data_IF_960009393118
#
_entry.id   IF_960009393118
#
_cell.length_a   1.000
_cell.length_b   1.000
_cell.length_c   1.000
_cell.angle_alpha   90.00
_cell.angle_beta   90.00
_cell.angle_gamma   90.00
#
_symmetry.space_group_name_H-M   'P 1'
#
loop_
_entity.id
_entity.type
_entity.pdbx_description
1 polymer ?
#
# COMPACT_ATOMS: atom_id res chain seq x y z
N UNK A 1 -125.47 -32.12 -2.84
CA UNK A 1 -124.44 -32.42 -1.87
C UNK A 1 -123.07 -33.37 -2.50
N UNK A 2 -123.39 -34.24 -3.04
CA UNK A 2 -122.66 -35.38 -3.47
C UNK A 2 -121.44 -34.37 -4.59
N UNK A 3 -122.49 -34.00 -5.74
CA UNK A 3 -121.53 -33.64 -6.68
C UNK A 3 -121.19 -32.03 -6.67
N UNK A 4 -121.61 -31.57 -5.29
CA UNK A 4 -120.54 -30.35 -4.72
C UNK A 4 -119.30 -30.52 -3.79
N UNK A 5 -119.49 -31.42 -2.97
CA UNK A 5 -118.28 -31.64 -2.40
C UNK A 5 -117.11 -32.80 -3.38
N UNK A 6 -117.50 -33.47 -4.91
CA UNK A 6 -116.64 -33.86 -5.58
C UNK A 6 -116.18 -32.35 -6.42
N UNK A 7 -116.32 -31.74 -6.47
CA UNK A 7 -115.96 -30.56 -7.21
C UNK A 7 -115.01 -29.27 -6.06
N UNK A 8 -115.45 -29.31 -4.76
CA UNK A 8 -114.63 -28.46 -3.83
C UNK A 8 -113.43 -29.38 -3.56
N UNK A 9 -113.39 -30.95 -3.69
CA UNK A 9 -112.17 -31.80 -3.84
C UNK A 9 -111.20 -31.97 -4.82
N UNK A 10 -111.57 -31.40 -6.28
CA UNK A 10 -110.87 -31.09 -7.32
C UNK A 10 -110.49 -30.10 -7.27
N UNK A 11 -111.44 -28.76 -6.59
CA UNK A 11 -110.47 -27.44 -6.73
C UNK A 11 -109.75 -27.70 -5.84
N UNK A 12 -109.90 -28.13 -4.67
CA UNK A 12 -108.54 -28.14 -3.12
C UNK A 12 -107.05 -28.60 -3.84
N UNK A 13 -106.89 -29.84 -4.88
CA UNK A 13 -106.34 -30.96 -5.20
C UNK A 13 -105.87 -29.89 -6.36
N UNK A 14 -106.11 -28.90 -6.94
CA UNK A 14 -106.08 -28.23 -8.10
C UNK A 14 -104.98 -26.82 -7.39
N UNK A 15 -105.97 -26.51 -6.22
CA UNK A 15 -105.01 -25.32 -5.65
C UNK A 15 -103.65 -25.83 -4.91
N UNK A 16 -103.84 -27.42 -4.49
CA UNK A 16 -102.45 -27.97 -4.05
C UNK A 16 -101.29 -28.19 -5.31
N UNK A 17 -101.80 -28.90 -6.41
CA UNK A 17 -100.83 -29.17 -7.35
C UNK A 17 -100.18 -27.83 -7.36
N UNK A 18 -100.98 -26.82 -7.86
CA UNK A 18 -100.64 -25.15 -8.41
C UNK A 18 -99.22 -24.70 -7.22
N UNK A 19 -99.96 -24.74 -6.20
CA UNK A 19 -98.99 -24.20 -4.53
C UNK A 19 -97.77 -25.44 -4.96
N UNK A 20 -97.50 -26.62 -5.30
CA UNK A 20 -96.35 -27.47 -5.26
C UNK A 20 -95.59 -26.85 -6.55
N UNK A 21 -96.18 -26.94 -7.53
CA UNK A 21 -95.55 -26.44 -8.82
C UNK A 21 -94.96 -25.18 -8.65
N UNK A 22 -95.55 -24.05 -7.91
CA UNK A 22 -94.66 -22.54 -7.22
C UNK A 22 -93.76 -23.06 -6.05
N UNK A 23 -93.86 -23.80 -5.50
CA UNK A 23 -92.73 -24.35 -4.82
C UNK A 23 -91.83 -24.83 -5.62
N UNK A 24 -92.02 -25.85 -6.46
CA UNK A 24 -90.71 -26.52 -7.34
C UNK A 24 -90.03 -25.38 -8.35
N UNK A 25 -90.99 -24.56 -9.23
CA UNK A 25 -90.08 -23.25 -9.54
C UNK A 25 -88.95 -22.47 -8.82
N UNK A 26 -89.68 -22.04 -7.16
CA UNK A 26 -88.97 -21.50 -6.67
C UNK A 26 -87.68 -22.13 -6.41
N UNK A 27 -87.89 -23.39 -6.25
CA UNK A 27 -86.60 -24.52 -5.58
C UNK A 27 -85.41 -24.40 -6.75
N UNK A 28 -86.19 -24.57 -7.74
CA UNK A 28 -85.57 -24.97 -9.11
C UNK A 28 -84.60 -23.32 -9.23
N UNK A 29 -85.24 -22.30 -8.55
CA UNK A 29 -84.75 -20.95 -9.13
C UNK A 29 -83.40 -20.56 -8.28
N UNK A 30 -83.91 -21.19 -7.08
CA UNK A 30 -82.83 -21.26 -6.20
C UNK A 30 -81.59 -21.92 -6.08
N UNK A 31 -81.94 -23.09 -6.66
CA UNK A 31 -80.83 -23.96 -7.21
C UNK A 31 -80.24 -23.72 -8.66
N UNK A 32 -80.86 -22.96 -9.32
CA UNK A 32 -79.78 -22.31 -10.26
C UNK A 32 -78.59 -21.08 -9.82
N UNK A 33 -79.76 -20.55 -8.51
CA UNK A 33 -78.73 -19.14 -8.39
C UNK A 33 -77.70 -19.88 -7.29
N UNK A 34 -77.78 -20.92 -6.76
CA UNK A 34 -76.63 -21.41 -5.98
C UNK A 34 -75.87 -21.72 -6.87
N UNK A 35 -76.13 -22.52 -7.76
CA UNK A 35 -75.15 -22.97 -8.64
C UNK A 35 -74.43 -22.08 -9.40
N UNK A 36 -74.96 -20.50 -10.05
CA UNK A 36 -74.40 -20.00 -10.80
C UNK A 36 -73.37 -19.09 -10.08
N UNK A 37 -73.46 -19.10 -8.28
CA UNK A 37 -73.12 -18.39 -7.04
C UNK A 37 -71.72 -19.12 -6.83
N UNK A 38 -72.01 -20.58 -6.72
CA UNK A 38 -70.63 -21.69 -6.68
C UNK A 38 -69.95 -21.88 -7.93
N UNK A 39 -69.90 -21.67 -8.98
CA UNK A 39 -69.51 -21.51 -10.16
C UNK A 39 -68.48 -20.04 -10.19
N UNK A 40 -69.17 -19.00 -9.65
CA UNK A 40 -68.97 -17.94 -9.44
C UNK A 40 -67.38 -17.75 -8.59
N UNK A 41 -67.40 -18.40 -7.13
CA UNK A 41 -66.97 -18.29 -6.45
C UNK A 41 -65.41 -19.32 -6.69
N UNK A 42 -65.92 -20.48 -7.25
CA UNK A 42 -64.34 -21.66 -8.12
C UNK A 42 -63.98 -20.74 -9.13
N UNK A 43 -64.20 -20.02 -10.15
CA UNK A 43 -63.71 -19.29 -11.18
C UNK A 43 -62.96 -17.87 -10.33
N UNK A 44 -63.50 -17.25 -9.71
CA UNK A 44 -63.03 -16.20 -8.91
C UNK A 44 -61.40 -16.76 -7.92
N UNK A 45 -62.26 -17.96 -7.48
CA UNK A 45 -60.45 -18.74 -6.43
C UNK A 45 -59.96 -19.30 -8.13
N UNK A 46 -60.05 -20.28 -9.05
CA UNK A 46 -58.98 -20.40 -9.56
C UNK A 46 -58.29 -19.17 -10.59
N UNK A 47 -58.91 -17.85 -10.51
CA UNK A 47 -58.09 -16.92 -11.07
C UNK A 47 -56.85 -15.98 -9.63
N UNK A 48 -57.33 -15.77 -8.89
CA UNK A 48 -56.63 -15.63 -7.53
C UNK A 48 -55.24 -16.84 -7.79
N UNK A 49 -55.36 -18.07 -7.44
CA UNK A 49 -54.72 -19.31 -7.77
C UNK A 49 -53.73 -19.04 -8.70
N UNK A 50 -53.97 -18.73 -10.11
CA UNK A 50 -53.19 -18.98 -11.34
C UNK A 50 -52.54 -17.28 -11.32
N UNK A 51 -53.13 -16.39 -10.60
CA UNK A 51 -52.17 -15.03 -10.50
C UNK A 51 -51.19 -14.92 -9.44
N UNK A 52 -51.71 -15.98 -8.33
CA UNK A 52 -50.36 -16.03 -7.33
C UNK A 52 -49.35 -17.24 -7.55
N UNK A 53 -49.50 -17.76 -8.74
CA UNK A 53 -48.62 -18.91 -9.01
C UNK A 53 -48.12 -18.17 -10.53
N UNK A 54 -48.54 -17.22 -10.87
CA UNK A 54 -48.01 -15.88 -12.03
C UNK A 54 -46.54 -15.06 -11.10
N UNK A 55 -46.97 -14.86 -10.06
CA UNK A 55 -46.59 -13.44 -9.20
C UNK A 55 -44.44 -14.63 -8.80
N UNK A 56 -44.91 -15.69 -8.11
CA UNK A 56 -44.51 -16.61 -7.68
C UNK A 56 -43.50 -16.51 -8.55
N UNK A 57 -43.64 -17.48 -9.98
CA UNK A 57 -42.97 -18.13 -10.82
C UNK A 57 -41.73 -16.80 -11.67
N UNK A 58 -42.53 -15.05 -11.13
CA UNK A 58 -42.27 -14.20 -12.29
C UNK A 58 -41.21 -13.77 -11.34
N UNK A 59 -41.27 -13.48 -10.21
CA UNK A 59 -40.35 -13.16 -8.46
C UNK A 59 -39.29 -14.39 -8.68
N UNK A 60 -39.39 -15.58 -8.75
CA UNK A 60 -38.08 -16.94 -8.99
C UNK A 60 -37.00 -16.70 -10.39
N UNK A 61 -38.28 -16.09 -11.63
CA UNK A 61 -37.12 -16.03 -12.89
C UNK A 61 -36.48 -14.32 -12.32
N UNK A 62 -37.09 -13.61 -11.84
CA UNK A 62 -36.30 -12.16 -11.86
C UNK A 62 -35.02 -12.39 -10.62
N UNK A 63 -35.44 -13.02 -9.76
CA UNK A 63 -34.26 -13.31 -8.64
C UNK A 63 -33.31 -14.09 -9.06
N UNK A 64 -33.33 -15.18 -10.45
CA UNK A 64 -32.20 -15.81 -10.65
C UNK A 64 -31.70 -14.84 -11.80
N UNK A 65 -32.21 -14.31 -12.32
CA UNK A 65 -31.66 -13.00 -12.97
C UNK A 65 -30.91 -11.82 -12.78
N UNK A 66 -31.09 -11.71 -11.27
CA UNK A 66 -30.76 -10.45 -10.64
C UNK A 66 -29.34 -11.57 -9.93
N UNK A 67 -29.42 -12.35 -9.23
CA UNK A 67 -28.05 -13.18 -9.07
C UNK A 67 -27.15 -13.81 -9.81
N UNK A 68 -27.79 -14.05 -10.96
CA UNK A 68 -26.93 -14.43 -12.54
C UNK A 68 -25.88 -12.97 -12.91
N UNK A 69 -26.87 -11.65 -13.06
CA UNK A 69 -25.96 -10.38 -13.44
C UNK A 69 -25.12 -10.06 -11.94
N UNK A 70 -25.64 -10.44 -10.75
CA UNK A 70 -24.64 -10.31 -9.91
C UNK A 70 -23.07 -10.95 -9.82
N UNK A 71 -23.04 -12.21 -10.38
CA UNK A 71 -22.00 -12.74 -10.57
C UNK A 71 -21.04 -12.35 -11.77
N UNK A 72 -22.14 -12.00 -13.11
CA UNK A 72 -21.21 -11.27 -13.76
C UNK A 72 -20.49 -10.04 -13.66
N UNK A 73 -20.67 -9.11 -13.05
CA UNK A 73 -20.90 -7.92 -12.63
C UNK A 73 -19.59 -8.08 -11.31
N UNK A 74 -19.68 -9.11 -10.30
CA UNK A 74 -18.38 -9.13 -9.80
C UNK A 74 -17.29 -9.81 -10.32
N UNK A 75 -17.51 -10.83 -10.97
CA UNK A 75 -16.74 -10.99 -12.22
C UNK A 75 -16.24 -10.00 -13.08
N UNK A 76 -16.64 -9.05 -13.83
CA UNK A 76 -16.11 -8.08 -14.60
C UNK A 76 -15.26 -7.17 -13.52
N UNK A 77 -15.62 -6.82 -12.24
CA UNK A 77 -14.86 -5.91 -11.64
C UNK A 77 -13.60 -6.70 -11.09
N UNK A 78 -13.78 -8.13 -10.80
CA UNK A 78 -12.72 -8.38 -10.40
C UNK A 78 -11.58 -8.15 -11.37
N UNK A 79 -11.94 -9.01 -12.58
CA UNK A 79 -11.11 -8.75 -13.52
C UNK A 79 -9.94 -7.23 -13.84
N UNK A 80 -11.42 -6.42 -13.77
CA UNK A 80 -10.88 -4.54 -13.79
C UNK A 80 -9.94 -4.75 -12.77
N UNK A 81 -10.30 -4.49 -11.54
CA UNK A 81 -8.88 -4.81 -10.41
C UNK A 81 -7.99 -5.84 -10.37
N UNK A 82 -7.95 -6.68 -10.64
CA UNK A 82 -6.81 -7.29 -11.19
C UNK A 82 -5.76 -6.60 -12.42
N UNK A 83 -6.34 -5.95 -13.50
CA UNK A 83 -6.03 -5.54 -14.41
C UNK A 83 -5.55 -4.23 -13.97
N UNK A 84 -6.23 -3.33 -13.43
CA UNK A 84 -5.63 -1.97 -12.90
C UNK A 84 -4.13 -2.04 -11.37
N UNK A 85 -4.47 -3.30 -10.81
CA UNK A 85 -3.96 -3.80 -9.65
C UNK A 85 -2.19 -4.25 -10.53
N UNK A 86 -2.29 -5.16 -11.35
CA UNK A 86 -1.29 -5.49 -12.04
C UNK A 86 -0.56 -4.16 -13.14
N UNK A 87 -1.00 -2.97 -13.42
CA UNK A 87 -0.80 -2.09 -14.23
C UNK A 87 0.16 -1.32 -13.50
N UNK A 88 -0.46 -1.09 -11.90
CA UNK A 88 -0.18 0.02 -10.97
C UNK A 88 1.53 -0.56 -10.51
N UNK A 89 1.41 -2.32 -9.96
CA UNK A 89 2.68 -2.70 -9.88
C UNK A 89 3.78 -2.46 -11.07
N UNK A 90 3.56 -2.92 -12.49
CA UNK A 90 4.37 -2.27 -13.60
C UNK A 90 4.74 -0.70 -13.74
N UNK A 91 4.30 0.18 -12.98
CA UNK A 91 4.90 1.07 -13.22
C UNK A 91 5.55 1.57 -12.36
N UNK A 92 4.96 1.00 -10.98
CA UNK A 92 6.01 1.38 -9.86
C UNK A 92 7.21 0.48 -10.08
N UNK A 93 7.26 -0.32 -10.84
CA UNK A 93 8.55 -1.03 -11.05
C UNK A 93 9.54 -0.27 -11.86
N UNK A 94 8.49 0.14 -13.00
CA UNK A 94 9.38 1.18 -13.80
C UNK A 94 9.95 1.74 -13.43
N UNK A 95 9.35 3.11 -12.38
CA UNK A 95 9.69 4.28 -11.88
C UNK A 95 10.78 3.84 -10.72
N UNK A 96 10.72 2.68 -10.15
CA UNK A 96 12.02 2.34 -9.55
C UNK A 96 12.92 2.10 -9.95
N UNK A 97 13.01 1.02 -11.67
CA UNK A 97 14.11 0.99 -11.93
C UNK A 97 14.54 2.33 -13.11
N UNK A 98 13.89 3.33 -13.37
CA UNK A 98 14.42 4.70 -13.81
C UNK A 98 15.06 5.73 -12.78
N UNK A 99 14.51 5.62 -11.55
CA UNK A 99 15.49 6.07 -10.24
C UNK A 99 16.38 5.40 -9.77
N UNK A 100 16.70 4.05 -9.79
CA UNK A 100 17.84 3.15 -9.54
C UNK A 100 18.80 3.68 -10.81
N UNK A 101 18.16 3.59 -12.17
CA UNK A 101 19.72 4.21 -13.02
C UNK A 101 20.27 5.28 -12.64
N UNK A 102 19.25 6.40 -12.49
CA UNK A 102 19.63 7.51 -12.20
C UNK A 102 20.90 7.79 -10.95
N UNK A 103 20.74 6.91 -9.89
CA UNK A 103 21.43 7.20 -8.69
C UNK A 103 23.00 6.41 -9.03
N UNK A 104 22.38 5.15 -10.20
CA UNK A 104 23.88 4.64 -10.78
C UNK A 104 24.60 5.25 -11.33
N UNK A 105 24.27 5.97 -12.33
CA UNK A 105 24.94 7.10 -13.19
C UNK A 105 25.44 8.15 -12.31
N UNK A 106 24.69 9.00 -10.89
CA UNK A 106 25.34 9.45 -10.18
C UNK A 106 26.89 9.04 -9.73
N UNK A 107 26.52 7.54 -8.81
CA UNK A 107 27.22 7.19 -7.89
C UNK A 107 28.72 6.94 -8.74
N UNK A 108 28.51 6.57 -10.02
CA UNK A 108 29.50 6.47 -10.70
C UNK A 108 30.66 7.78 -11.21
N UNK A 109 29.32 9.16 -11.71
CA UNK A 109 30.27 10.28 -11.33
C UNK A 109 30.76 10.51 -10.04
N UNK A 110 30.38 10.20 -8.91
CA UNK A 110 30.67 10.17 -7.89
C UNK A 110 32.24 9.52 -7.52
N UNK A 111 31.90 8.79 -7.72
CA UNK A 111 33.17 7.35 -7.78
C UNK A 111 34.46 7.97 -8.64
N UNK A 112 34.24 8.44 -10.18
CA UNK A 112 35.44 9.52 -10.56
C UNK A 112 35.89 10.45 -10.47
N UNK A 113 35.14 11.43 -9.89
CA UNK A 113 35.50 12.29 -9.15
C UNK A 113 36.37 11.91 -8.20
N UNK A 114 35.87 11.28 -7.07
CA UNK A 114 36.69 10.29 -5.77
C UNK A 114 37.94 9.89 -6.68
N UNK A 115 38.19 8.86 -7.00
CA UNK A 115 39.10 8.45 -7.91
C UNK A 115 40.41 9.63 -8.56
N UNK A 116 39.74 10.33 -8.87
CA UNK A 116 41.08 11.76 -9.35
C UNK A 116 41.32 12.58 -8.24
N UNK A 117 40.46 12.74 -7.07
CA UNK A 117 40.90 13.13 -5.90
C UNK A 117 42.35 12.53 -4.99
N UNK A 118 41.55 11.24 -5.21
CA UNK A 118 42.80 10.10 -4.80
C UNK A 118 44.34 10.34 -5.53
N UNK A 119 44.41 10.20 -7.06
CA UNK A 119 44.88 10.34 -7.77
C UNK A 119 45.83 11.42 -7.52
N UNK A 120 45.07 12.42 -7.45
CA UNK A 120 46.00 13.85 -7.22
C UNK A 120 46.70 14.15 -5.41
N UNK A 121 46.34 13.12 -4.24
CA UNK A 121 46.59 13.14 -2.99
C UNK A 121 47.71 11.97 -3.10
N UNK A 122 47.76 11.23 -4.34
CA UNK A 122 48.73 10.33 -4.09
C UNK A 122 49.89 11.20 -4.76
N UNK A 123 49.90 11.99 -5.89
CA UNK A 123 51.13 12.66 -6.72
C UNK A 123 51.38 13.87 -5.59
N UNK A 124 51.00 14.53 -4.59
CA UNK A 124 51.49 15.42 -3.63
C UNK A 124 51.67 14.67 -2.02
N UNK A 125 52.03 13.66 -2.36
CA UNK A 125 52.08 12.52 -1.04
C UNK A 125 53.82 12.50 -1.49
N UNK A 126 53.88 12.29 -2.49
CA UNK A 126 55.37 11.68 -3.48
C UNK A 126 56.01 13.05 -3.92
N UNK A 127 55.64 14.04 -3.69
CA UNK A 127 56.22 15.09 -4.07
C UNK A 127 56.66 15.63 -2.44
N UNK A 128 55.53 15.49 -1.49
CA UNK A 128 56.22 16.05 0.04
C UNK A 128 56.94 15.18 0.54
N UNK A 129 57.60 13.53 0.30
CA UNK A 129 57.89 12.58 0.58
C UNK A 129 59.78 12.96 -0.11
N UNK A 130 59.87 13.55 -1.98
CA UNK A 130 60.84 14.20 -2.03
C UNK A 130 61.00 15.12 -1.45
N UNK A 131 60.53 16.17 -1.14
CA UNK A 131 60.55 17.62 -0.27
C UNK A 131 61.34 16.98 1.16
N UNK A 132 60.78 16.50 1.69
CA UNK A 132 61.35 15.89 3.20
C UNK A 132 62.44 15.20 2.99
N UNK A 133 62.89 14.45 2.03
CA UNK A 133 64.57 13.58 1.70
C UNK A 133 65.05 14.89 1.54
N UNK A 134 64.80 15.94 0.53
CA UNK A 134 65.77 16.79 0.86
C UNK A 134 65.96 17.86 1.28
N UNK A 135 64.71 18.33 2.50
CA UNK A 135 64.74 18.55 3.74
C UNK A 135 65.98 18.08 4.22
N UNK A 136 65.55 16.92 4.86
CA UNK A 136 67.05 15.55 5.87
C UNK A 136 68.35 15.69 4.95
N UNK A 137 68.42 15.52 3.62
CA UNK A 137 69.80 16.07 3.38
C UNK A 137 70.49 17.02 3.82
N UNK A 138 69.44 18.55 3.70
CA UNK A 138 70.48 19.49 3.79
C UNK A 138 70.82 19.55 5.38
N UNK A 139 69.94 19.11 6.16
CA UNK A 139 70.03 19.56 7.72
C UNK A 139 70.83 18.85 8.08
N UNK A 140 71.51 17.31 6.96
CA UNK A 140 72.80 16.27 7.68
C UNK A 140 73.65 17.22 7.18
N UNK A 141 73.55 17.92 6.16
CA UNK A 141 74.54 18.27 5.52
C UNK A 141 75.35 20.01 6.65
N UNK A 142 74.31 20.57 7.25
CA UNK A 142 74.19 21.64 8.18
C UNK A 142 74.76 21.07 9.20
N UNK A 143 74.42 19.55 9.54
CA UNK A 143 75.11 19.39 10.98
C UNK A 143 76.36 18.96 10.60
N UNK A 144 76.82 18.42 9.45
CA UNK A 144 78.18 18.09 9.68
C UNK A 144 79.30 18.99 9.05
N UNK A 145 78.75 20.07 8.70
CA UNK A 145 79.58 21.64 8.40
C UNK A 145 79.10 22.08 9.77
N UNK A 146 78.76 22.31 10.49
CA UNK A 146 78.57 22.40 12.10
C UNK A 146 79.62 21.32 12.95
N UNK A 147 80.10 20.04 12.82
CA UNK A 147 80.56 19.69 13.57
C UNK A 147 82.13 19.65 13.05
N UNK A 148 82.34 20.37 11.98
CA UNK A 148 83.60 19.85 10.99
C UNK A 148 84.06 21.61 11.74
N UNK A 149 82.98 23.14 12.12
CA UNK A 149 84.32 24.47 12.54
C UNK A 149 84.04 23.97 13.55
N UNK A 150 83.38 23.07 15.03
CA UNK A 150 83.56 22.72 16.45
C UNK A 150 84.81 22.29 16.42
N UNK A 151 85.11 21.49 15.35
CA UNK A 151 86.96 20.55 15.59
C UNK A 151 87.50 21.61 15.02
N UNK A 152 87.63 22.73 13.84
CA UNK A 152 88.24 23.65 13.86
C UNK A 152 88.42 24.65 15.02
N UNK A 153 87.81 25.03 15.45
CA UNK A 153 87.47 25.82 16.73
C UNK A 153 88.43 25.59 17.86
N UNK A 154 88.03 24.32 18.39
CA UNK A 154 88.81 23.37 19.34
C UNK A 154 90.72 22.90 19.48
N UNK A 155 90.42 23.06 17.51
CA UNK A 155 92.24 22.60 17.37
C UNK A 155 92.74 23.90 17.18
N UNK A 156 91.77 25.35 16.58
CA UNK A 156 92.62 26.44 16.87
C UNK A 156 93.26 26.94 18.23
N UNK A 157 91.94 27.36 19.03
CA UNK A 157 91.56 27.84 20.24
C UNK A 157 91.62 26.84 21.59
N UNK A 158 92.33 26.59 21.78
CA UNK A 158 92.04 25.24 22.89
C UNK A 158 91.92 26.10 24.38
N UNK A 159 92.04 27.02 24.54
CA UNK A 159 91.85 27.66 25.76
C UNK A 159 90.24 28.23 25.91
N UNK A 160 89.18 27.96 24.45
CA UNK A 160 88.03 28.12 24.56
C UNK A 160 87.57 27.17 25.33
N UNK A 161 86.17 26.83 26.69
CA UNK A 161 85.15 26.72 27.02
C UNK A 161 84.16 25.76 26.27
N UNK A 162 84.09 24.93 26.54
CA UNK A 162 83.05 24.24 25.38
C UNK A 162 81.39 25.10 25.47
N UNK A 163 80.89 25.28 23.98
CA UNK A 163 79.94 26.17 24.27
C UNK A 163 80.03 27.36 24.15
N UNK A 164 81.21 28.13 24.28
CA UNK A 164 81.94 29.80 24.16
C UNK A 164 81.51 30.29 22.51
N UNK A 165 81.19 29.52 21.74
CA UNK A 165 81.85 29.90 20.27
C UNK A 165 80.41 29.47 19.39
N UNK A 166 78.70 28.59 19.94
CA UNK A 166 77.88 28.47 19.86
C UNK A 166 77.28 29.82 19.40
N UNK A 167 77.54 30.88 19.31
CA UNK A 167 76.84 31.99 19.01
C UNK A 167 77.25 32.46 17.36
N UNK A 168 78.19 31.89 17.17
CA UNK A 168 78.86 31.43 15.61
C UNK A 168 78.19 30.72 14.84
N UNK A 169 77.64 29.79 15.37
CA UNK A 169 77.03 28.96 14.44
C UNK A 169 75.42 28.46 15.14
N UNK A 170 74.23 28.90 15.56
CA UNK A 170 73.37 28.55 16.42
C UNK A 170 73.03 27.11 16.11
N UNK A 171 72.08 26.53 17.11
CA UNK A 171 71.68 25.09 17.98
C UNK A 171 70.75 25.87 16.17
N UNK A 172 69.62 24.66 15.70
CA UNK A 172 68.52 24.62 14.91
C UNK A 172 67.54 23.83 15.71
N UNK A 173 66.52 24.00 16.13
CA UNK A 173 65.24 22.83 16.50
C UNK A 173 65.30 21.67 15.65
N UNK A 174 65.46 20.37 16.59
CA UNK A 174 65.36 19.67 15.27
C UNK A 174 63.36 19.66 15.06
N UNK A 175 62.87 19.66 13.97
CA UNK A 175 62.07 19.31 13.20
C UNK A 175 60.99 17.92 14.18
N UNK A 176 60.68 18.36 15.06
CA UNK A 176 59.67 17.23 15.39
C UNK A 176 58.66 17.48 14.98
N UNK A 177 58.60 16.41 14.23
CA UNK A 177 56.82 15.82 13.25
C UNK A 177 56.33 15.70 14.52
N UNK A 178 54.81 17.10 14.78
CA UNK A 178 54.18 16.82 15.94
C UNK A 178 53.43 15.79 15.13
N UNK A 179 53.45 14.67 15.27
CA UNK A 179 52.51 13.66 15.42
C UNK A 179 50.93 14.04 15.09
N UNK A 180 50.19 14.36 14.56
CA UNK A 180 49.05 14.39 14.78
C UNK A 180 48.75 13.17 15.72
N UNK A 181 47.85 12.84 16.98
CA UNK A 181 47.55 12.29 17.28
C UNK A 181 46.61 10.88 17.03
N UNK A 182 47.18 10.06 16.75
CA UNK A 182 46.05 8.81 16.27
C UNK A 182 44.41 9.57 16.76
N UNK A 183 43.74 10.11 16.04
CA UNK A 183 42.37 9.84 16.59
C UNK A 183 42.33 8.52 17.06
N UNK A 184 42.20 8.26 18.14
CA UNK A 184 41.95 7.24 18.55
C UNK A 184 40.78 6.25 18.11
N UNK A 185 40.70 5.39 16.86
CA UNK A 185 39.86 4.17 16.99
C UNK A 185 39.14 3.90 18.26
N UNK A 186 38.12 4.50 19.04
CA UNK A 186 36.97 4.78 19.86
C UNK A 186 35.82 4.87 19.41
N UNK A 187 35.27 3.76 19.24
CA UNK A 187 33.81 2.99 19.75
C UNK A 187 33.32 3.25 18.64
N UNK A 188 32.90 2.58 17.68
CA UNK A 188 31.91 1.99 17.20
C UNK A 188 30.90 1.92 18.43
N UNK A 189 29.69 2.86 18.09
CA UNK A 189 28.65 3.06 18.92
C UNK A 189 27.03 2.43 17.96
N UNK A 190 27.32 1.04 18.35
CA UNK A 190 26.43 0.19 17.45
C UNK A 190 24.76 1.20 18.06
N UNK A 191 24.57 1.71 16.83
CA UNK A 191 23.09 2.27 16.96
C UNK A 191 22.21 1.43 17.21
N UNK A 192 21.59 0.63 18.57
CA UNK A 192 20.74 -0.43 18.43
C UNK A 192 19.27 0.33 17.53
N UNK A 193 19.36 -0.74 16.16
CA UNK A 193 18.11 -0.67 15.67
C UNK A 193 16.53 -0.98 16.79
N UNK A 194 16.42 -0.11 17.52
CA UNK A 194 14.68 -0.46 18.32
C UNK A 194 13.82 -0.62 17.48
N UNK A 195 13.50 -2.20 16.54
CA UNK A 195 12.41 -2.85 15.97
C UNK A 195 11.36 -2.50 17.13
N UNK A 196 10.23 -1.58 16.26
CA UNK A 196 8.91 -1.83 16.50
C UNK A 196 8.35 -0.98 17.77
N UNK A 197 7.90 -0.16 17.12
CA UNK A 197 6.92 0.16 17.73
C UNK A 197 5.37 0.57 16.69
N UNK A 198 4.27 -0.15 16.51
CA UNK A 198 3.32 0.53 16.04
C UNK A 198 2.60 1.53 16.06
N UNK A 199 2.89 2.65 14.82
CA UNK A 199 2.38 3.66 14.70
C UNK A 199 0.67 3.15 14.11
N UNK A 200 -0.45 3.39 14.48
CA UNK A 200 -1.31 2.82 14.39
C UNK A 200 -1.40 4.21 13.70
N UNK A 201 -2.26 4.28 12.13
CA UNK A 201 -2.74 5.24 11.21
C UNK A 201 -4.22 5.29 11.60
N UNK A 202 -4.46 6.91 12.19
CA UNK A 202 -5.45 7.42 12.90
C UNK A 202 -5.95 7.82 11.45
N UNK A 203 -7.08 7.46 10.64
CA UNK A 203 -7.88 8.18 9.98
C UNK A 203 -8.54 9.22 10.44
N UNK A 204 -8.39 10.60 10.62
CA UNK A 204 -9.15 11.39 10.13
C UNK A 204 -10.46 11.91 8.93
N UNK A 205 -11.67 11.09 9.46
CA UNK A 205 -13.08 11.30 8.98
C UNK A 205 -12.79 12.98 8.89
N UNK A 206 -13.28 13.85 8.33
CA UNK A 206 -14.09 14.66 7.95
C UNK A 206 -14.70 14.69 7.74
N UNK A 207 -16.52 14.77 8.49
CA UNK A 207 -17.55 15.11 8.19
C UNK A 207 -17.90 16.51 7.47
N UNK A 208 -17.91 16.40 6.38
CA UNK A 208 -18.42 17.53 5.69
C UNK A 208 -20.03 17.48 5.87
N UNK A 209 -20.60 18.18 7.04
CA UNK A 209 -21.79 18.97 7.17
C UNK A 209 -21.92 20.37 6.69
N UNK A 210 -22.52 20.90 5.86
CA UNK A 210 -23.25 21.71 5.34
C UNK A 210 -24.03 22.07 4.73
#
# INVERSE_FOLDING_TARGET
>A
MEDEQKREAEAAEQRMAHRIQCTLMECAREKMQAVAEARKQEREAALKEAARQHSMSAEELYRKNIEQLNTEKCHEFNIALSITQKENQIETEKQLKEAETVHLDELEKVLATLKAAEEQVKTLTQELEKMTDWKDSLESEIQATRQAFQKYIDATFPNLSPGQADFILPFRKAFEQKETPEEAEDSDKEYKRTSIRSARFTAMAKQNYK
#
